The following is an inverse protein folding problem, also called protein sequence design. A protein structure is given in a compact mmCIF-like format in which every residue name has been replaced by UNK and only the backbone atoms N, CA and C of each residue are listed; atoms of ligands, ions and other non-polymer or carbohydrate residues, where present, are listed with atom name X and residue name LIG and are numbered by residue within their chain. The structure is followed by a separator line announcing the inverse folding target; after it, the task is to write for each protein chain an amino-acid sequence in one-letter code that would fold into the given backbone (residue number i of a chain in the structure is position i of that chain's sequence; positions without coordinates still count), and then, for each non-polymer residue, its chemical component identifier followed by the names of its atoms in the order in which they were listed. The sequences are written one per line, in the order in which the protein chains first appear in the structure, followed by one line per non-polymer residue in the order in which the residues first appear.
data_IF_196087283633
#
_entry.id   IF_196087283633
#
_cell.length_a   1.000
_cell.length_b   1.000
_cell.length_c   1.000
_cell.angle_alpha   90.00
_cell.angle_beta   90.00
_cell.angle_gamma   90.00
#
_symmetry.space_group_name_H-M   'P 1'
#
loop_
_entity.id
_entity.type
_entity.pdbx_description
1 polymer ?
#
# COMPACT_ATOMS: atom_id res chain seq x y z
N UNK A 1 -21.42 -3.37 -11.83
CA UNK A 1 -21.24 -1.82 -11.24
C UNK A 1 -20.03 -1.79 -12.04
N UNK A 2 -19.80 -0.02 -11.92
CA UNK A 2 -19.06 0.12 -13.32
C UNK A 2 -17.66 0.35 -11.65
N UNK A 3 -16.50 -0.04 -12.18
CA UNK A 3 -15.23 0.44 -11.35
C UNK A 3 -15.00 1.84 -11.98
N UNK A 4 -14.86 3.03 -10.55
CA UNK A 4 -14.08 4.40 -11.01
C UNK A 4 -13.05 4.33 -10.17
N UNK A 5 -12.54 3.61 -9.17
CA UNK A 5 -11.14 3.99 -8.58
C UNK A 5 -10.24 2.37 -8.62
N UNK A 6 -9.38 2.54 -9.80
CA UNK A 6 -8.30 1.51 -9.39
C UNK A 6 -7.01 1.92 -8.79
N UNK A 7 -6.72 0.69 -7.57
CA UNK A 7 -5.60 1.17 -6.35
C UNK A 7 -4.61 0.21 -6.89
N UNK A 8 -3.64 0.07 -6.82
CA UNK A 8 -2.23 -0.55 -7.31
C UNK A 8 -1.64 -0.57 -5.94
N UNK A 9 -0.91 -2.02 -5.54
CA UNK A 9 0.53 -1.76 -5.12
C UNK A 9 1.66 -1.31 -5.82
N UNK A 10 2.87 -1.03 -5.29
CA UNK A 10 3.68 -0.24 -5.72
C UNK A 10 5.15 -0.98 -6.56
N UNK A 11 5.49 -1.91 -5.42
CA UNK A 11 6.53 -2.59 -5.40
C UNK A 11 6.43 -3.89 -6.07
N UNK A 12 7.00 -4.48 -7.38
CA UNK A 12 6.30 -5.93 -8.03
C UNK A 12 5.08 -6.05 -8.81
N UNK A 13 4.57 -4.53 -8.75
CA UNK A 13 2.75 -4.30 -9.40
C UNK A 13 2.94 -3.23 -10.36
N UNK A 14 2.85 -2.01 -9.44
CA UNK A 14 3.24 -1.02 -10.58
C UNK A 14 4.66 -0.60 -11.40
N UNK A 15 5.60 -0.80 -10.43
CA UNK A 15 6.98 -1.34 -10.53
C UNK A 15 7.51 -2.36 -11.13
N UNK A 16 8.39 -3.06 -11.51
CA UNK A 16 9.21 -4.00 -11.48
C UNK A 16 10.37 -3.80 -10.19
N UNK A 17 11.57 -5.17 -10.61
CA UNK A 17 12.12 -5.15 -9.40
C UNK A 17 13.36 -4.37 -9.26
N UNK A 18 13.38 -3.43 -10.21
CA UNK A 18 14.37 -2.68 -10.30
C UNK A 18 13.99 -1.40 -10.44
N UNK A 19 12.65 -1.23 -9.98
CA UNK A 19 11.99 0.25 -10.02
C UNK A 19 11.27 1.06 -11.29
N UNK A 20 11.32 0.16 -12.33
CA UNK A 20 10.73 0.49 -13.72
C UNK A 20 9.48 0.20 -13.88
N UNK A 21 8.93 1.34 -14.29
CA UNK A 21 7.42 1.62 -14.77
C UNK A 21 7.28 0.87 -16.31
N UNK A 22 6.69 -0.59 -16.66
CA UNK A 22 6.15 -0.72 -18.05
C UNK A 22 5.83 0.13 -18.76
N UNK A 23 6.23 -0.24 -20.06
CA UNK A 23 6.01 0.14 -21.10
C UNK A 23 4.45 0.11 -21.51
N UNK A 24 4.17 1.89 -22.13
CA UNK A 24 2.25 1.38 -22.16
C UNK A 24 1.51 1.47 -20.81
N UNK A 25 2.09 1.63 -19.72
CA UNK A 25 1.11 1.95 -18.62
C UNK A 25 0.49 2.96 -18.34
N UNK A 26 1.01 4.24 -18.14
CA UNK A 26 1.06 5.29 -18.64
C UNK A 26 -0.08 5.63 -19.04
N UNK A 27 0.06 5.60 -21.03
CA UNK A 27 -1.17 5.67 -21.82
C UNK A 27 -2.46 4.77 -21.22
N UNK A 28 -2.64 3.81 -20.46
CA UNK A 28 -3.55 2.83 -20.04
C UNK A 28 -4.44 3.60 -18.98
N UNK A 29 -3.62 4.13 -17.96
CA UNK A 29 -3.52 4.80 -16.79
C UNK A 29 -4.63 5.84 -17.40
N UNK A 30 -3.69 7.00 -18.20
CA UNK A 30 -4.84 8.51 -18.68
C UNK A 30 -6.41 7.91 -19.61
N UNK A 31 -5.65 6.94 -19.84
CA UNK A 31 -6.95 6.53 -20.59
C UNK A 31 -8.54 6.42 -19.84
N UNK A 32 -7.94 5.73 -18.79
CA UNK A 32 -9.09 5.71 -18.02
C UNK A 32 -9.18 6.92 -16.58
N UNK A 33 -8.48 7.89 -16.31
CA UNK A 33 -9.22 8.77 -15.91
C UNK A 33 -9.53 9.69 -16.66
N UNK A 34 -9.60 9.45 -18.44
CA UNK A 34 -10.50 10.36 -19.32
C UNK A 34 -11.81 9.60 -19.44
N UNK A 35 -12.08 8.70 -19.03
CA UNK A 35 -13.09 8.01 -18.05
C UNK A 35 -13.85 8.32 -16.94
N UNK A 36 -13.10 8.94 -16.33
CA UNK A 36 -13.55 9.24 -14.76
C UNK A 36 -13.25 7.91 -13.95
N UNK A 37 -12.16 7.35 -14.27
CA UNK A 37 -11.94 6.61 -13.42
C UNK A 37 -10.59 6.88 -12.39
N UNK A 38 -10.58 7.52 -11.41
CA UNK A 38 -9.51 7.22 -10.30
C UNK A 38 -8.16 5.95 -10.66
N UNK A 39 -6.71 6.48 -10.72
CA UNK A 39 -6.30 5.76 -10.62
C UNK A 39 -5.18 6.21 -8.77
N UNK A 40 -4.28 5.36 -7.78
CA UNK A 40 -4.11 5.47 -7.33
C UNK A 40 -2.84 4.58 -6.57
N UNK A 41 -2.17 4.30 -5.56
CA UNK A 41 -1.18 3.84 -5.41
C UNK A 41 -0.99 3.46 -3.74
N UNK A 42 -1.20 2.19 -2.90
CA UNK A 42 -0.91 2.07 -1.73
C UNK A 42 0.47 1.17 -1.56
N UNK A 43 1.55 1.77 -0.85
CA UNK A 43 2.64 0.85 -0.35
C UNK A 43 3.11 0.64 0.78
N UNK A 44 3.87 0.09 1.11
CA UNK A 44 5.21 0.19 2.53
C UNK A 44 6.12 0.60 2.37
N UNK A 45 6.82 1.67 0.91
CA UNK A 45 7.35 2.54 1.14
C UNK A 45 7.54 3.93 2.03
N UNK A 46 8.12 4.54 2.06
CA UNK A 46 8.37 5.87 2.61
C UNK A 46 7.59 7.25 1.80
N UNK A 47 6.68 8.19 2.57
CA UNK A 47 6.43 9.46 2.09
C UNK A 47 7.15 9.84 1.12
N UNK A 48 8.30 10.32 1.36
CA UNK A 48 8.85 11.20 0.61
C UNK A 48 9.41 10.02 -0.96
N UNK A 49 9.71 9.10 -1.06
CA UNK A 49 10.43 8.24 -1.73
C UNK A 49 8.88 7.97 -3.04
N UNK A 50 7.62 8.03 -2.60
CA UNK A 50 6.68 7.81 -3.51
C UNK A 50 6.36 8.90 -3.74
N UNK A 51 6.35 10.54 -2.96
CA UNK A 51 6.42 11.42 -3.53
C UNK A 51 7.38 11.99 -4.76
N UNK A 52 8.88 11.95 -4.17
CA UNK A 52 9.75 11.85 -5.37
C UNK A 52 9.92 11.06 -6.78
N UNK A 53 9.15 9.68 -6.53
CA UNK A 53 9.02 8.62 -7.50
C UNK A 53 7.84 9.25 -8.52
N UNK A 54 6.30 10.01 -7.67
CA UNK A 54 5.34 9.91 -8.75
C UNK A 54 5.53 11.58 -9.27
N UNK A 55 6.11 12.53 -8.67
CA UNK A 55 6.89 14.18 -9.15
C UNK A 55 7.07 13.75 -11.09
N UNK A 56 7.88 12.93 -11.37
CA UNK A 56 8.40 12.79 -12.72
C UNK A 56 7.19 12.22 -13.35
N UNK A 57 6.15 11.63 -13.32
CA UNK A 57 5.28 10.46 -13.75
C UNK A 57 4.17 12.05 -14.63
N UNK A 58 4.55 13.38 -13.79
CA UNK A 58 3.43 14.13 -15.00
C UNK A 58 2.27 14.44 -14.87
N UNK A 59 1.61 13.95 -13.00
CA UNK A 59 0.51 13.83 -12.77
C UNK A 59 -0.39 12.79 -13.09
N UNK A 60 0.51 11.71 -13.27
CA UNK A 60 -0.32 10.18 -13.97
C UNK A 60 -1.06 9.59 -12.37
N UNK A 61 -0.01 10.13 -11.26
CA UNK A 61 -0.55 9.91 -10.12
C UNK A 61 -0.80 10.72 -8.99
N UNK A 62 -1.88 11.32 -9.00
CA UNK A 62 -2.30 12.21 -8.13
C UNK A 62 -2.68 12.03 -6.47
N UNK A 63 -2.39 10.89 -6.15
CA UNK A 63 -2.61 10.22 -5.06
C UNK A 63 -2.66 8.93 -4.62
N UNK A 64 -1.65 8.35 -3.33
CA UNK A 64 -1.18 7.59 -3.02
C UNK A 64 -1.36 7.31 -1.60
N UNK A 65 -1.01 6.18 -1.11
CA UNK A 65 -1.04 5.76 0.55
C UNK A 65 0.66 5.06 0.43
N UNK A 66 1.13 5.66 1.73
CA UNK A 66 2.96 5.33 2.18
C UNK A 66 2.73 4.83 3.17
N UNK A 67 3.78 4.08 3.94
CA UNK A 67 3.81 3.37 4.97
C UNK A 67 2.82 2.31 5.51
N UNK A 68 2.58 1.15 4.57
CA UNK A 68 1.41 0.51 4.93
C UNK A 68 0.27 0.68 5.10
N UNK A 69 -0.17 2.05 4.90
CA UNK A 69 -1.49 2.71 5.33
C UNK A 69 -1.37 3.62 6.12
N UNK A 70 -0.22 4.10 7.24
CA UNK A 70 -0.09 5.34 7.76
C UNK A 70 -0.49 7.17 6.93
N UNK A 71 0.40 7.20 5.78
CA UNK A 71 0.50 8.45 5.70
C UNK A 71 -0.16 8.60 4.40
N UNK A 72 -0.90 9.39 3.70
CA UNK A 72 -1.80 9.89 2.63
C UNK A 72 -1.40 11.01 1.85
N UNK A 73 -1.33 11.04 0.47
CA UNK A 73 -1.27 11.86 -0.05
C UNK A 73 -2.53 12.04 -1.34
N UNK A 74 -3.44 13.29 -1.33
CA UNK A 74 -4.00 13.25 -2.31
C UNK A 74 -4.28 14.80 -2.95
N UNK A 75 -4.42 14.99 -3.93
CA UNK A 75 -4.37 16.38 -4.87
C UNK A 75 -3.37 17.63 -4.09
N UNK A 76 -2.25 17.22 -3.84
CA UNK A 76 -1.67 18.30 -3.64
C UNK A 76 -0.79 18.65 -1.35
N UNK A 77 -2.07 17.29 -1.03
CA UNK A 77 -2.01 17.77 0.73
C UNK A 77 -2.01 16.26 0.99
N UNK A 78 -0.83 16.23 2.28
CA UNK A 78 -0.31 14.93 3.26
C UNK A 78 -1.45 15.14 4.42
N UNK A 79 -1.71 13.91 4.57
CA UNK A 79 -2.44 13.18 5.69
C UNK A 79 -2.06 12.40 6.57
N UNK A 80 -1.89 12.61 7.97
CA UNK A 80 -1.93 11.30 8.87
C UNK A 80 -2.87 10.54 9.06
N UNK A 81 -3.00 9.16 8.58
CA UNK A 81 -4.08 8.69 9.23
C UNK A 81 -4.37 7.54 10.04
N UNK A 82 -2.98 7.42 10.54
CA UNK A 82 -3.13 6.35 12.28
C UNK A 82 -2.62 7.22 13.07
N UNK A 83 -3.32 6.97 14.57
CA UNK A 83 -2.73 7.52 15.72
C UNK A 83 -1.47 7.14 16.16
N UNK A 84 -0.51 8.32 16.01
CA UNK A 84 0.69 8.37 16.10
C UNK A 84 1.26 8.83 17.27
N UNK A 85 0.09 9.01 18.04
CA UNK A 85 0.58 9.76 20.01
C UNK A 85 1.31 8.70 20.93
N UNK A 86 1.54 7.53 20.84
CA UNK A 86 2.36 6.69 21.23
C UNK A 86 3.42 6.61 20.66
N UNK A 87 3.94 6.80 19.48
CA UNK A 87 5.55 6.27 18.62
C UNK A 87 6.80 6.76 19.61
N UNK A 88 6.76 8.38 20.13
CA UNK A 88 7.81 8.52 20.31
C UNK A 88 7.95 7.90 22.06
N UNK A 89 6.65 7.13 22.68
CA UNK A 89 7.59 6.43 23.98
C UNK A 89 7.34 4.66 23.47
N UNK A 90 7.20 4.14 21.93
CA UNK A 90 7.79 3.06 21.91
C UNK A 90 9.08 3.11 21.57
N UNK A 91 9.98 4.23 20.68
CA UNK A 91 11.01 5.16 19.81
C UNK A 91 12.25 5.07 21.45
N UNK A 92 11.44 5.52 22.33
CA UNK A 92 11.89 5.53 23.95
C UNK A 92 12.50 4.06 24.40
N UNK A 93 11.44 3.02 24.42
CA UNK A 93 11.51 2.01 25.03
C UNK A 93 12.26 1.11 24.06
N UNK A 94 12.53 1.04 22.76
CA UNK A 94 13.21 0.29 21.89
C UNK A 94 14.85 1.07 22.01
N UNK A 95 15.19 2.25 22.11
CA UNK A 95 16.20 2.83 22.65
C UNK A 95 16.92 2.29 24.07
N UNK A 96 16.11 2.38 25.15
CA UNK A 96 16.33 1.69 26.61
C UNK A 96 16.48 0.08 26.47
N UNK A 97 16.20 -0.73 25.51
CA UNK A 97 16.17 -2.22 25.22
C UNK A 97 17.79 -2.64 24.52
N UNK A 98 18.19 -1.09 23.89
CA UNK A 98 19.15 -1.17 22.73
C UNK A 98 18.60 -2.22 21.62
N UNK A 99 17.26 -2.28 21.06
CA UNK A 99 16.83 -3.07 20.36
C UNK A 99 17.05 -1.99 18.71
N UNK A 100 18.05 -2.50 18.17
CA UNK A 100 17.95 -1.50 16.72
C UNK A 100 17.04 -1.38 15.69
N UNK A 101 15.92 -0.06 15.61
CA UNK A 101 15.14 -0.04 14.85
C UNK A 101 15.21 0.79 13.23
N UNK A 102 14.65 0.79 12.33
CA UNK A 102 14.46 1.55 10.87
C UNK A 102 13.25 2.52 11.28
N UNK A 103 13.09 3.75 10.90
CA UNK A 103 12.11 4.62 10.87
C UNK A 103 11.34 4.90 9.57
N UNK A 104 10.07 5.28 9.46
CA UNK A 104 9.52 5.78 8.33
C UNK A 104 9.10 7.39 9.61
N UNK A 105 8.21 8.17 8.85
CA UNK A 105 7.68 9.31 9.64
C UNK A 105 6.93 8.15 10.55
N UNK A 106 5.72 7.33 10.47
CA UNK A 106 5.06 6.83 11.28
C UNK A 106 5.63 5.36 12.10
N UNK A 107 5.58 4.85 11.00
CA UNK A 107 6.14 3.19 10.81
C UNK A 107 7.39 2.87 11.28
N UNK A 108 7.32 2.14 12.58
CA UNK A 108 8.88 1.69 12.93
C UNK A 108 9.43 0.23 12.27
N UNK A 109 10.43 0.14 11.94
CA UNK A 109 11.07 -1.08 11.62
C UNK A 109 11.76 -1.79 12.63
N UNK A 110 11.90 -3.36 12.76
CA UNK A 110 12.60 -4.16 13.79
C UNK A 110 12.72 -5.16 13.43
N UNK A 111 14.18 -5.27 12.84
CA UNK A 111 14.52 -6.60 11.90
C UNK A 111 14.01 -8.49 13.24
N UNK A 112 13.91 -9.07 12.63
CA UNK A 112 12.98 -10.13 13.24
C UNK A 112 14.17 -10.78 14.39
N UNK A 113 15.45 -11.16 14.37
CA UNK A 113 16.54 -11.26 15.32
C UNK A 113 15.91 -10.28 16.48
N UNK A 114 15.52 -9.58 16.46
CA UNK A 114 15.07 -8.16 18.07
C UNK A 114 13.99 -8.33 18.44
N UNK A 115 13.07 -9.78 17.97
CA UNK A 115 11.47 -9.55 18.19
C UNK A 115 11.08 -9.64 19.84
N UNK A 116 12.08 -10.46 20.47
CA UNK A 116 11.58 -10.54 21.53
C UNK A 116 12.05 -8.94 22.50
N UNK A 117 12.95 -8.50 21.77
CA UNK A 117 12.75 -6.93 22.45
C UNK A 117 11.98 -5.93 21.99
N UNK A 118 11.63 -5.98 21.14
CA UNK A 118 10.16 -5.65 20.34
C UNK A 118 8.63 -5.87 21.12
N UNK A 119 8.69 -6.58 21.54
CA UNK A 119 7.73 -7.34 22.04
C UNK A 119 7.62 -6.81 23.57
N UNK A 120 8.94 -6.88 24.18
CA UNK A 120 9.37 -6.20 25.34
C UNK A 120 8.75 -4.33 25.67
N UNK A 121 9.33 -3.83 24.67
CA UNK A 121 9.19 -2.31 24.31
C UNK A 121 7.44 -2.26 23.93
N UNK A 122 6.82 -3.42 23.41
CA UNK A 122 5.05 -2.81 23.15
C UNK A 122 4.41 -3.11 24.47
N UNK A 123 4.93 -3.89 25.03
CA UNK A 123 4.26 -4.27 26.54
C UNK A 123 3.67 -3.51 27.29
N UNK A 124 2.54 -3.44 27.55
CA UNK A 124 2.20 -1.75 27.52
C UNK A 124 1.61 -0.52 27.30
N UNK A 125 1.79 -1.35 25.63
CA UNK A 125 1.00 -0.09 24.76
C UNK A 125 0.14 -0.98 24.37
N UNK A 126 -0.79 -1.62 24.99
CA UNK A 126 -1.82 -2.37 24.36
C UNK A 126 -3.09 -1.49 23.48
N UNK A 127 -3.54 -2.62 22.52
CA UNK A 127 -4.25 -1.47 21.57
C UNK A 127 -4.08 0.12 20.85
N UNK A 128 -2.32 0.06 21.00
CA UNK A 128 -1.82 1.41 20.26
C UNK A 128 -1.41 1.30 19.11
N UNK A 129 -1.09 -0.12 19.19
CA UNK A 129 0.33 -0.99 18.24
C UNK A 129 -0.29 -2.24 17.59
N UNK A 130 0.07 -2.78 16.40
CA UNK A 130 -0.27 -4.04 15.84
C UNK A 130 1.17 -4.06 15.00
N UNK A 131 1.34 -5.33 14.75
CA UNK A 131 3.03 -5.87 14.18
C UNK A 131 2.36 -6.30 12.92
N UNK A 132 3.07 -5.94 11.67
CA UNK A 132 2.81 -6.93 10.60
C UNK A 132 4.31 -7.77 10.44
N UNK A 133 4.45 -8.80 9.90
CA UNK A 133 5.73 -9.30 9.47
C UNK A 133 6.06 -9.18 8.03
N UNK A 134 6.93 -8.75 7.37
CA UNK A 134 7.87 -8.39 5.64
C UNK A 134 8.64 -9.09 5.96
N UNK A 135 8.92 -10.24 4.82
CA UNK A 135 10.46 -10.62 5.22
C UNK A 135 10.88 -11.37 6.20
N UNK A 136 12.08 -10.07 6.17
CA UNK A 136 13.19 -10.34 7.19
C UNK A 136 13.07 -9.14 8.61
N UNK A 137 12.19 -8.41 8.28
CA UNK A 137 11.37 -7.15 9.35
C UNK A 137 10.21 -7.45 9.98
N UNK A 138 10.13 -6.99 11.16
CA UNK A 138 8.72 -6.57 11.67
C UNK A 138 8.39 -5.07 11.83
N UNK A 139 7.27 -4.75 11.03
CA UNK A 139 6.84 -3.32 10.96
C UNK A 139 5.64 -3.05 11.99
N UNK A 140 6.15 -1.85 12.73
CA UNK A 140 4.84 -1.55 13.45
C UNK A 140 3.91 -0.52 13.19
N UNK A 141 2.65 -0.51 13.40
CA UNK A 141 1.90 0.22 13.15
C UNK A 141 0.62 0.48 13.84
N UNK A 142 0.43 1.82 14.04
CA UNK A 142 -0.60 2.79 14.72
C UNK A 142 -2.27 1.43 14.43
N UNK A 143 -2.54 1.07 15.14
CA UNK A 143 -3.87 0.21 15.18
C UNK A 143 -4.92 0.55 14.55
N UNK A 144 -5.65 -0.57 14.10
CA UNK A 144 -6.55 -0.77 12.46
C UNK A 144 -5.77 0.40 11.35
N UNK A 145 -4.47 0.62 11.24
CA UNK A 145 -3.35 0.82 10.02
C UNK A 145 -3.51 -0.26 9.53
N UNK A 146 -3.59 -0.13 8.19
CA UNK A 146 -3.02 -1.60 6.81
C UNK A 146 -3.31 -1.13 5.22
N UNK A 147 -2.60 -1.17 4.67
CA UNK A 147 -2.40 -1.24 3.23
C UNK A 147 -4.14 -1.19 2.80
N UNK A 148 -5.03 -2.02 3.37
CA UNK A 148 -6.49 -1.93 3.26
C UNK A 148 -7.32 -0.59 3.65
N UNK A 149 -7.19 -0.50 4.88
CA UNK A 149 -7.40 1.20 5.76
C UNK A 149 -7.27 1.97 4.60
N UNK A 150 -5.96 2.24 3.91
CA UNK A 150 -5.69 2.72 2.74
C UNK A 150 -6.11 2.79 1.71
N UNK A 151 -6.38 1.94 0.97
CA UNK A 151 -7.86 1.53 0.20
C UNK A 151 -8.97 2.17 0.63
N UNK A 152 -9.11 2.14 1.50
CA UNK A 152 -10.38 2.21 2.38
C UNK A 152 -10.52 4.19 2.40
N UNK A 153 -9.58 4.70 2.90
CA UNK A 153 -9.30 6.07 2.51
C UNK A 153 -9.41 6.52 1.44
N UNK A 154 -8.58 6.06 0.23
CA UNK A 154 -8.21 6.49 -1.04
C UNK A 154 -9.97 6.68 -1.53
N UNK A 155 -11.24 5.17 -1.18
CA UNK A 155 -12.34 5.35 -1.80
C UNK A 155 -13.14 6.16 -1.19
N UNK A 156 -12.99 6.77 0.16
CA UNK A 156 -13.34 7.99 0.76
C UNK A 156 -12.90 9.24 -0.43
N UNK A 157 -11.91 9.17 -0.52
CA UNK A 157 -11.29 11.06 -0.78
C UNK A 157 -11.87 10.66 -2.51
N UNK A 158 -12.29 10.03 -3.38
CA UNK A 158 -12.44 9.81 -4.53
C UNK A 158 -13.95 9.91 -4.78
N UNK A 159 -14.98 9.38 -3.42
CA UNK A 159 -16.31 9.73 -3.50
C UNK A 159 -16.78 8.50 -3.67
N UNK A 160 -16.42 7.10 -4.01
CA UNK A 160 -16.74 6.08 -4.03
C UNK A 160 -16.52 5.13 -3.20
N UNK A 161 -17.93 4.15 -3.39
CA UNK A 161 -17.91 2.55 -2.79
C UNK A 161 -16.96 1.61 -2.64
N UNK A 162 -16.62 0.63 -1.75
CA UNK A 162 -15.87 -0.45 -2.64
C UNK A 162 -16.49 -1.22 -3.77
N UNK A 163 -17.53 -1.36 -3.45
CA UNK A 163 -17.88 -2.05 -5.01
C UNK A 163 -17.60 -1.53 -6.61
N UNK A 164 -17.26 -0.15 -6.14
CA UNK A 164 -16.41 1.06 -7.08
C UNK A 164 -14.89 1.05 -7.43
N UNK A 165 -14.68 0.28 -6.41
CA UNK A 165 -13.34 0.31 -6.20
C UNK A 165 -12.72 -1.27 -6.56
N UNK A 166 -11.44 -1.44 -7.52
CA UNK A 166 -10.37 -2.08 -7.85
C UNK A 166 -9.17 -2.26 -7.29
N UNK A 167 -8.74 -3.15 -6.80
CA UNK A 167 -7.02 -3.22 -6.18
C UNK A 167 -6.57 -4.52 -6.54
N UNK A 168 -5.42 -4.08 -6.73
CA UNK A 168 -4.50 -5.18 -6.99
C UNK A 168 -2.73 -5.31 -6.44
N UNK A 169 -2.23 -6.53 -6.41
CA UNK A 169 -0.88 -6.60 -5.76
C UNK A 169 -0.37 -8.08 -6.04
N UNK A 170 1.04 -8.20 -5.21
CA UNK A 170 1.33 -9.21 -5.22
C UNK A 170 1.82 -10.37 -4.04
N UNK A 171 1.68 -9.48 -2.49
CA UNK A 171 2.34 -9.84 -1.86
C UNK A 171 1.10 -10.33 -0.43
N UNK A 172 1.72 -10.49 0.79
CA UNK A 172 0.80 -11.50 1.51
C UNK A 172 -0.36 -9.91 2.08
N UNK A 173 0.26 -8.97 2.39
CA UNK A 173 -0.15 -7.75 2.62
C UNK A 173 -1.84 -7.09 2.22
N UNK A 174 -1.37 -7.70 0.61
CA UNK A 174 -2.14 -7.10 -0.24
C UNK A 174 -3.86 -8.24 -0.23
N UNK A 175 -3.31 -8.88 -0.10
CA UNK A 175 -4.57 -10.27 0.05
C UNK A 175 -5.93 -9.23 1.04
N UNK A 176 -5.16 -8.63 2.09
CA UNK A 176 -6.41 -7.74 2.45
C UNK A 176 -6.83 -7.35 1.85
N UNK A 177 -6.59 -6.09 0.44
CA UNK A 177 -7.12 -5.45 -0.17
C UNK A 177 -8.70 -6.21 -0.58
N UNK A 178 -9.07 -7.51 -0.22
CA UNK A 178 -10.05 -8.20 -0.76
C UNK A 178 -11.43 -7.66 0.48
N UNK A 179 -11.10 -6.96 1.54
CA UNK A 179 -11.83 -6.51 2.42
C UNK A 179 -12.27 -5.31 2.34
N UNK A 180 -11.38 -4.50 1.14
CA UNK A 180 -11.79 -2.93 0.66
C UNK A 180 -12.00 -2.47 -0.90
N UNK A 181 -11.90 -4.09 -1.59
CA UNK A 181 -12.50 -4.04 -2.74
C UNK A 181 -13.79 -4.78 -3.45
N UNK A 182 -14.47 -4.32 -4.35
CA UNK A 182 -15.24 -4.81 -4.67
C UNK A 182 -15.01 -5.95 -6.02
N UNK A 183 -13.26 -5.51 -6.67
CA UNK A 183 -12.98 -6.34 -7.27
C UNK A 183 -11.35 -6.63 -7.18
N UNK A 184 -10.86 -7.75 -6.91
CA UNK A 184 -9.23 -7.73 -6.72
C UNK A 184 -8.32 -8.57 -7.86
N UNK A 185 -7.78 -8.24 -7.94
CA UNK A 185 -6.91 -8.42 -8.91
C UNK A 185 -5.32 -9.00 -8.24
N UNK A 186 -4.81 -9.77 -9.29
CA UNK A 186 -3.15 -10.72 -9.08
C UNK A 186 -2.37 -10.29 -9.76
N UNK A 187 -1.33 -10.22 -10.10
CA UNK A 187 -0.38 -10.04 -11.31
C UNK A 187 0.28 -11.16 -11.15
N UNK A 188 0.85 -11.84 -12.35
CA UNK A 188 1.08 -12.97 -12.54
C UNK A 188 2.55 -13.56 -11.75
N UNK A 189 3.44 -12.21 -11.39
CA UNK A 189 4.30 -12.78 -10.46
C UNK A 189 4.37 -12.76 -8.90
N UNK A 190 2.60 -12.45 -8.51
CA UNK A 190 2.30 -13.23 -7.16
C UNK A 190 2.24 -14.28 -6.51
N UNK A 191 2.56 -13.88 -4.62
CA UNK A 191 2.29 -15.55 -4.06
C UNK A 191 1.40 -15.73 -4.71
N UNK A 192 1.03 -17.46 -4.71
CA UNK A 192 0.10 -18.32 -4.94
C UNK A 192 -1.58 -18.14 -3.58
N UNK A 193 -1.01 -17.45 -2.26
CA UNK A 193 -1.96 -17.31 -1.46
C UNK A 193 -3.07 -15.88 -2.49
N UNK A 194 -2.27 -14.99 -2.40
CA UNK A 194 -2.75 -13.49 -3.17
C UNK A 194 -3.61 -14.04 -4.97
N UNK A 195 -2.73 -14.80 -5.41
CA UNK A 195 -3.58 -15.54 -6.81
C UNK A 195 -5.06 -16.44 -6.51
N UNK A 196 -4.92 -16.96 -5.31
CA UNK A 196 -6.27 -17.92 -4.55
C UNK A 196 -7.08 -17.09 -4.24
N UNK A 197 -7.23 -15.57 -3.59
CA UNK A 197 -7.88 -14.75 -2.83
C UNK A 197 -8.60 -14.22 -4.43
N UNK A 198 -7.88 -13.72 -5.57
CA UNK A 198 -7.87 -12.89 -6.19
C UNK A 198 -9.20 -13.16 -7.47
N UNK A 199 -9.76 -11.96 -7.83
CA UNK A 199 -11.47 -12.57 -8.71
C UNK A 199 -10.80 -12.34 -9.81
N UNK A 200 -9.68 -11.91 -10.56
CA UNK A 200 -9.10 -11.99 -11.41
C UNK A 200 -7.39 -11.81 -11.63
N UNK A 201 -6.43 -13.29 -12.06
CA UNK A 201 -4.77 -13.77 -12.15
C UNK A 201 -5.06 -12.95 -13.47
N UNK A 202 -4.00 -12.16 -13.14
CA UNK A 202 -3.04 -11.65 -14.45
C UNK A 202 -2.54 -12.82 -15.18
N UNK A 203 -2.53 -12.87 -16.58
CA UNK A 203 -1.28 -13.81 -17.33
C UNK A 203 0.18 -12.77 -17.17
N UNK A 204 0.11 -11.55 -17.14
CA UNK A 204 1.66 -10.35 -17.06
C UNK A 204 1.68 -10.20 -15.81
N UNK A 205 3.16 -10.13 -15.89
CA UNK A 205 3.64 -9.72 -14.66
C UNK A 205 3.93 -8.20 -14.43
N UNK A 206 4.21 -7.94 -13.23
CA UNK A 206 4.26 -6.25 -12.91
C UNK A 206 3.44 -5.31 -13.70
N UNK A 207 4.36 -3.95 -13.76
CA UNK A 207 3.45 -2.83 -14.73
C UNK A 207 2.38 -3.86 -16.00
N UNK A 208 3.10 -4.90 -16.71
CA UNK A 208 2.08 -5.44 -17.63
C UNK A 208 1.55 -5.95 -17.44
N UNK A 209 1.11 -6.91 -16.21
CA UNK A 209 -0.23 -7.27 -15.44
C UNK A 209 -0.73 -6.33 -14.78
N UNK A 210 -0.42 -5.00 -14.38
CA UNK A 210 -1.26 -4.01 -14.33
C UNK A 210 -2.06 -3.14 -15.05
N UNK A 211 -1.62 -3.35 -16.04
CA UNK A 211 -2.08 -2.68 -17.70
C UNK A 211 -2.87 -3.87 -17.78
N UNK A 212 -2.82 -4.86 -18.18
CA UNK A 212 -4.15 -5.69 -18.16
C UNK A 212 -5.26 -5.84 -17.31
N UNK A 213 -5.12 -5.78 -15.94
CA UNK A 213 -6.00 -5.66 -15.13
C UNK A 213 -6.99 -4.13 -14.92
N UNK A 214 -6.22 -3.12 -15.39
CA UNK A 214 -6.85 -1.58 -16.30
C UNK A 214 -7.87 -2.06 -16.93
N UNK A 215 -7.33 -2.60 -18.21
CA UNK A 215 -7.73 -2.91 -19.09
C UNK A 215 -9.56 -3.48 -18.77
N UNK A 216 -9.13 -4.55 -17.96
CA UNK A 216 -10.32 -5.84 -17.76
C UNK A 216 -11.16 -4.70 -16.71
N UNK A 217 -10.65 -3.86 -15.48
CA UNK A 217 -11.12 -3.42 -14.44
C UNK A 217 -12.32 -2.62 -15.57
N UNK A 218 -11.79 -1.48 -16.16
CA UNK A 218 -12.62 -0.51 -16.85
C UNK A 218 -13.52 -0.54 -18.09
N UNK A 219 -13.64 -2.06 -18.34
CA UNK A 219 -14.89 -2.37 -19.42
C UNK A 219 -16.59 -2.00 -19.02
#
# INVERSE_FOLDING_TARGET
MAIRLIVSDFDRTFTDETLEVAPGLAPAIRLIEGKGIGFSIVSGRNYDFLKDFCQPLDGLVESFVAENGCLGYFKGKKYVLGDSSRRAELIRRLEQLHVPYGQGEIVVGVDVPYEKGLMEALSGLDGAFHVIKNVDSLMVLPAGISKSSGVDWLARMYGVSRNETAAIGDAENDVAFKDSCGLLGAVSNAIPQMKATADYVCERSYGHGLKEFIEYASR
#
